data_IF_200475844478
#
_entry.id   IF_200475844478
#
_cell.length_a   1.000
_cell.length_b   1.000
_cell.length_c   1.000
_cell.angle_alpha   90.00
_cell.angle_beta   90.00
_cell.angle_gamma   90.00
#
_symmetry.space_group_name_H-M   'P 1'
#
loop_
_entity.id
_entity.type
_entity.pdbx_description
1 polymer ?
#
# COMPACT_ATOMS: atom_id res chain seq x y z
N UNK A 1 14.23 -12.05 6.15
CA UNK A 1 13.08 -11.07 7.03
C UNK A 1 12.66 -11.00 5.81
N UNK A 2 11.33 -10.93 5.85
CA UNK A 2 10.63 -9.97 4.71
C UNK A 2 9.80 -9.03 5.92
N UNK A 3 10.17 -7.68 5.66
CA UNK A 3 9.41 -6.99 6.98
C UNK A 3 8.36 -6.66 6.60
N UNK A 4 6.81 -6.33 7.54
CA UNK A 4 5.66 -6.61 7.22
C UNK A 4 5.33 -4.70 6.84
N UNK A 5 4.55 -4.73 5.67
CA UNK A 5 3.54 -3.62 5.26
C UNK A 5 3.40 -2.87 6.45
N UNK A 6 2.89 -3.00 7.15
CA UNK A 6 2.15 -2.40 8.49
C UNK A 6 2.85 -1.74 9.64
N UNK A 7 3.65 -2.89 9.80
CA UNK A 7 5.23 -2.75 10.64
C UNK A 7 6.39 -1.68 9.92
N UNK A 8 6.19 -1.99 8.81
CA UNK A 8 7.19 -0.52 8.08
C UNK A 8 6.62 0.58 8.03
N UNK A 9 5.28 0.85 7.94
CA UNK A 9 4.85 2.13 7.90
C UNK A 9 4.59 2.84 9.31
N UNK A 10 4.26 1.91 10.41
CA UNK A 10 4.49 2.15 11.71
C UNK A 10 5.88 2.91 12.07
N UNK A 11 6.84 2.29 11.66
CA UNK A 11 8.59 2.04 11.99
C UNK A 11 9.19 3.72 11.88
N UNK A 12 7.96 3.72 10.43
CA UNK A 12 9.05 5.04 9.66
C UNK A 12 7.88 6.11 10.26
N UNK A 13 7.11 6.32 10.98
CA UNK A 13 5.97 7.39 11.18
C UNK A 13 5.11 7.85 10.37
N UNK A 14 5.04 7.13 9.46
CA UNK A 14 3.51 7.33 8.43
C UNK A 14 2.36 6.67 8.96
N UNK A 15 1.94 5.81 9.93
CA UNK A 15 1.22 5.22 10.38
C UNK A 15 0.98 4.97 11.71
N UNK A 16 0.08 5.62 12.26
CA UNK A 16 -0.33 5.10 14.09
C UNK A 16 -0.47 3.77 14.02
N UNK A 17 -0.04 2.98 15.60
CA UNK A 17 -0.27 1.82 15.41
C UNK A 17 -1.91 1.78 15.70
N UNK A 18 -2.33 2.83 16.18
CA UNK A 18 -4.12 2.35 16.24
C UNK A 18 -4.71 2.67 14.99
N UNK A 19 -4.29 3.35 13.73
CA UNK A 19 -4.88 3.08 13.21
C UNK A 19 -4.42 2.00 12.22
N UNK A 20 -3.61 1.57 11.92
CA UNK A 20 -3.11 -0.17 12.12
C UNK A 20 -4.04 -1.01 12.80
N UNK A 21 -4.02 -0.77 13.52
CA UNK A 21 -5.29 -1.79 14.66
C UNK A 21 -6.76 -1.91 14.30
N UNK A 22 -7.31 -0.59 13.60
CA UNK A 22 -7.96 -0.27 12.87
C UNK A 22 -8.64 -0.90 11.62
N UNK A 23 -7.38 -0.42 10.89
CA UNK A 23 -7.21 -1.09 9.66
C UNK A 23 -7.70 -2.54 9.91
N UNK A 24 -6.82 -3.80 10.91
CA UNK A 24 -7.21 -4.94 11.13
C UNK A 24 -8.57 -5.40 10.98
N UNK A 25 -9.23 -4.32 12.45
CA UNK A 25 -10.63 -4.66 12.20
C UNK A 25 -11.54 -4.54 10.85
N UNK A 26 -10.99 -3.68 10.28
CA UNK A 26 -11.81 -3.40 9.29
C UNK A 26 -11.87 -4.73 8.12
N UNK A 27 -10.73 -4.81 8.15
CA UNK A 27 -9.98 -6.50 7.42
C UNK A 27 -10.97 -7.50 7.56
N UNK A 28 -11.01 -7.59 8.84
CA UNK A 28 -11.56 -8.94 9.67
C UNK A 28 -13.05 -8.78 9.13
N UNK A 29 -13.65 -7.63 9.22
CA UNK A 29 -14.88 -7.60 9.22
C UNK A 29 -15.64 -7.85 8.30
N UNK A 30 -14.95 -7.13 6.84
CA UNK A 30 -15.64 -6.98 5.13
C UNK A 30 -14.97 -8.01 4.81
N UNK A 31 -14.81 -9.38 5.18
CA UNK A 31 -14.58 -10.39 4.38
C UNK A 31 -13.55 -10.35 3.30
N UNK A 32 -12.14 -10.57 3.60
CA UNK A 32 -10.95 -10.63 2.73
C UNK A 32 -10.95 -10.31 1.25
N UNK A 33 -11.90 -9.51 0.70
CA UNK A 33 -11.89 -8.38 -0.63
C UNK A 33 -11.03 -7.63 -0.50
N UNK A 34 -10.51 -6.99 0.23
CA UNK A 34 -9.51 -6.00 0.15
C UNK A 34 -8.03 -6.15 1.09
N UNK A 35 -6.75 -5.63 0.55
CA UNK A 35 -6.09 -6.57 1.30
C UNK A 35 -5.87 -4.75 1.91
N UNK A 36 -5.09 -5.07 2.84
CA UNK A 36 -4.62 -3.88 4.53
C UNK A 36 -4.24 -2.82 3.62
N UNK A 37 -3.15 -2.89 2.81
CA UNK A 37 -3.15 -1.53 1.84
C UNK A 37 -3.68 -0.61 1.08
N UNK A 38 -4.94 -1.30 0.63
CA UNK A 38 -6.18 -1.24 0.10
C UNK A 38 -7.06 -0.12 1.13
N UNK A 39 -7.31 -1.21 2.46
CA UNK A 39 -8.31 -0.50 3.62
C UNK A 39 -7.18 0.91 4.26
N UNK A 40 -5.81 1.03 4.48
CA UNK A 40 -5.28 2.10 4.38
C UNK A 40 -5.21 3.41 3.78
N UNK A 41 -5.34 3.00 2.62
CA UNK A 41 -5.58 4.39 1.41
C UNK A 41 -7.32 4.95 1.45
N UNK A 42 -7.90 4.22 1.10
CA UNK A 42 -9.61 4.15 1.01
C UNK A 42 -9.91 4.36 2.46
N UNK A 43 -9.67 4.12 3.60
CA UNK A 43 -9.97 4.96 4.92
C UNK A 43 -9.04 5.95 5.35
N UNK A 44 -8.63 6.82 4.48
CA UNK A 44 -7.62 7.86 4.61
C UNK A 44 -6.41 7.97 5.95
N UNK A 45 -6.00 6.58 6.30
CA UNK A 45 -5.05 6.59 7.55
C UNK A 45 -3.47 6.86 7.01
N UNK A 46 -3.76 6.78 5.74
CA UNK A 46 -2.58 7.02 4.82
C UNK A 46 -2.37 7.77 3.70
N UNK A 47 -1.81 8.58 3.13
CA UNK A 47 -2.12 8.95 1.64
C UNK A 47 -1.21 8.03 0.75
N UNK A 48 -1.56 7.94 -0.18
CA UNK A 48 -2.00 6.78 -1.26
C UNK A 48 -0.13 7.12 -2.05
N UNK A 49 0.52 7.90 -2.05
CA UNK A 49 1.73 8.14 -2.37
C UNK A 49 3.02 7.75 -1.53
N UNK A 50 2.56 8.40 -0.40
CA UNK A 50 3.07 7.85 0.81
C UNK A 50 3.46 5.74 0.40
N UNK A 51 2.31 5.72 0.81
CA UNK A 51 1.61 3.92 0.69
C UNK A 51 2.59 3.52 -0.44
N UNK A 52 2.69 3.63 -1.76
CA UNK A 52 3.01 3.14 -2.56
C UNK A 52 4.19 3.57 -3.00
N UNK A 53 5.06 4.68 -2.25
CA UNK A 53 6.58 4.76 -1.86
C UNK A 53 7.37 4.04 -0.81
N UNK A 54 6.52 3.84 0.08
CA UNK A 54 6.83 2.35 1.14
C UNK A 54 6.49 1.35 0.23
N UNK A 55 6.04 0.76 -0.21
CA UNK A 55 5.29 -0.38 -0.84
C UNK A 55 6.47 -0.96 -1.98
N UNK A 56 7.08 0.50 -2.42
CA UNK A 56 8.47 -0.09 -3.91
C UNK A 56 9.50 -0.34 -2.96
N UNK A 57 9.91 0.64 -1.99
CA UNK A 57 10.81 0.55 -1.08
C UNK A 57 10.93 -1.09 -0.31
N UNK A 58 9.89 -1.75 0.40
CA UNK A 58 9.34 -2.74 1.05
C UNK A 58 10.05 -4.19 -0.31
N UNK A 59 9.56 -3.91 -1.68
CA UNK A 59 9.90 -4.88 -2.35
C UNK A 59 11.16 -5.10 -3.35
N UNK A 60 11.55 -3.80 -3.32
CA UNK A 60 12.64 -3.58 -3.93
C UNK A 60 12.55 -3.07 -5.43
N UNK A 61 11.24 -2.24 -5.67
CA UNK A 61 10.84 -1.86 -7.17
C UNK A 61 11.06 -0.73 -6.87
N UNK A 62 11.87 0.14 -8.23
CA UNK A 62 11.23 1.27 -8.52
C UNK A 62 9.60 1.68 -8.78
N UNK A 63 9.50 2.41 -8.09
CA UNK A 63 7.97 3.42 -7.94
C UNK A 63 8.10 4.51 -9.46
N UNK A 64 7.34 4.25 -10.37
CA UNK A 64 7.09 4.65 -11.79
C UNK A 64 5.44 5.44 -11.74
N UNK A 65 5.98 6.62 -12.46
CA UNK A 65 4.91 7.15 -12.84
C UNK A 65 4.19 6.56 -14.47
N UNK A 66 3.36 6.57 -14.46
CA UNK A 66 2.68 5.88 -15.33
C UNK A 66 2.80 6.82 -16.67
N UNK A 67 3.91 6.94 -17.76
CA UNK A 67 3.39 7.46 -19.30
C UNK A 67 2.88 6.85 -19.91
N UNK A 68 1.80 7.39 -20.57
CA UNK A 68 1.39 6.26 -21.93
C UNK A 68 1.73 6.29 -22.86
N UNK A 69 3.23 7.20 -22.95
CA UNK A 69 4.26 6.99 -24.26
C UNK A 69 4.91 5.73 -23.91
N UNK A 70 5.25 5.20 -23.34
CA UNK A 70 6.22 4.35 -22.68
C UNK A 70 5.45 3.09 -22.50
N UNK A 71 4.01 3.16 -23.05
CA UNK A 71 3.41 1.24 -23.01
C UNK A 71 3.82 1.30 -24.11
N UNK A 72 3.89 -0.66 -24.15
CA UNK A 72 4.15 -1.23 -24.86
C UNK A 72 2.82 -1.88 -25.65
N UNK A 73 2.06 -1.36 -26.90
CA UNK A 73 0.89 -1.50 -27.34
C UNK A 73 0.79 -3.00 -27.58
N UNK A 74 1.67 -3.94 -27.90
CA UNK A 74 1.21 -5.27 -28.55
C UNK A 74 1.03 -6.04 -26.94
N UNK A 75 0.95 -5.29 -25.57
CA UNK A 75 0.43 -6.14 -24.66
C UNK A 75 -1.38 -6.15 -24.25
N UNK A 76 -1.87 -4.90 -25.08
CA UNK A 76 -3.19 -4.52 -25.02
C UNK A 76 -3.83 -5.24 -25.76
N UNK A 77 -3.68 -6.39 -26.81
CA UNK A 77 -4.32 -7.30 -27.43
C UNK A 77 -4.54 -8.54 -27.41
#
# INVERSE_FOLDING_TARGET
>A
MSIRIGELLVELGHLAEDDLTAAFNIQKERETDLKLGEILVKYNFIDEKIFNRILSMQLGFPLIDVNVSLVDKPLFN
#
